data_IF_066192691566
#
_entry.id   IF_066192691566
#
_cell.length_a   1.000
_cell.length_b   1.000
_cell.length_c   1.000
_cell.angle_alpha   90.00
_cell.angle_beta   90.00
_cell.angle_gamma   90.00
#
_symmetry.space_group_name_H-M   'P 1'
#
loop_
_entity.id
_entity.type
_entity.pdbx_description
1 polymer ?
#
# COMPACT_ATOMS: atom_id res chain seq x y z
N UNK A 1 -1.41 -16.50 -0.21
CA UNK A 1 -0.50 -15.37 0.35
C UNK A 1 -1.03 -14.39 0.71
N UNK A 2 -1.07 -13.89 1.65
CA UNK A 2 -1.29 -12.18 1.60
C UNK A 2 -0.22 -10.93 0.61
N UNK A 3 -0.39 -10.02 0.78
CA UNK A 3 1.06 -9.19 0.14
C UNK A 3 0.82 -7.85 1.03
N UNK A 4 2.06 -7.80 1.78
CA UNK A 4 2.12 -6.46 2.50
C UNK A 4 3.14 -5.92 1.85
N UNK A 5 2.44 -4.50 1.89
CA UNK A 5 3.28 -3.08 1.40
C UNK A 5 3.23 -1.84 2.50
N UNK A 6 4.48 -1.77 2.98
CA UNK A 6 4.32 -0.55 3.48
C UNK A 6 4.78 0.72 2.60
N UNK A 7 4.38 1.45 2.73
CA UNK A 7 3.57 2.95 2.29
C UNK A 7 4.61 4.34 2.75
N UNK A 8 5.27 4.01 4.20
CA UNK A 8 5.32 5.07 4.97
C UNK A 8 4.12 5.58 5.24
N UNK A 9 4.68 6.97 6.17
CA UNK A 9 3.59 7.60 6.73
C UNK A 9 2.54 8.27 5.46
N UNK A 10 1.24 7.81 5.78
CA UNK A 10 0.16 8.01 4.30
C UNK A 10 -0.74 9.05 5.24
N UNK A 11 -1.34 9.96 5.29
CA UNK A 11 -1.48 11.41 5.87
C UNK A 11 -3.46 10.84 5.13
N UNK A 12 -3.36 10.14 4.08
CA UNK A 12 -4.71 9.71 3.46
C UNK A 12 -5.54 10.64 1.73
N UNK A 13 -4.14 12.25 1.81
CA UNK A 13 -4.74 12.97 0.67
C UNK A 13 -3.56 12.38 -0.39
N UNK A 14 -2.33 12.04 -0.18
CA UNK A 14 -1.26 11.58 -0.46
C UNK A 14 -2.00 10.69 -2.04
N UNK A 15 -1.86 11.54 -3.27
CA UNK A 15 -2.46 10.19 -4.60
C UNK A 15 -1.05 9.24 -5.22
N UNK A 16 -0.40 9.77 -4.84
CA UNK A 16 0.74 8.86 -5.56
C UNK A 16 0.46 7.63 -4.60
N UNK A 17 0.43 7.46 -3.10
CA UNK A 17 0.47 6.02 -2.13
C UNK A 17 -1.36 5.71 -2.58
N UNK A 18 -2.34 6.46 -3.38
CA UNK A 18 -3.53 5.71 -3.34
C UNK A 18 -3.35 4.79 -4.40
N UNK A 19 -2.62 5.65 -5.42
CA UNK A 19 -2.14 5.02 -7.20
C UNK A 19 -1.50 3.86 -7.04
N UNK A 20 -0.16 3.78 -6.13
CA UNK A 20 0.43 2.45 -5.89
C UNK A 20 -0.39 1.50 -5.13
N UNK A 21 -1.44 1.55 -4.41
CA UNK A 21 -2.55 0.57 -3.34
C UNK A 21 -3.06 0.20 -4.49
N UNK A 22 -3.59 0.85 -5.35
CA UNK A 22 -4.99 0.63 -6.27
C UNK A 22 -3.88 -0.60 -7.29
N UNK A 23 -2.57 0.00 -7.86
CA UNK A 23 -2.06 -0.74 -9.09
C UNK A 23 -1.26 -1.87 -8.60
N UNK A 24 -0.87 -2.24 -7.11
CA UNK A 24 -0.56 -3.41 -6.76
C UNK A 24 -2.01 -4.25 -6.15
N UNK A 25 -2.90 -4.07 -5.61
CA UNK A 25 -4.16 -4.42 -5.56
C UNK A 25 -4.86 -5.31 -7.30
N UNK A 26 -4.97 -4.27 -8.30
CA UNK A 26 -4.95 -4.61 -9.66
C UNK A 26 -4.20 -5.89 -10.29
N UNK A 27 -2.84 -5.36 -10.02
CA UNK A 27 -2.17 -6.15 -10.13
C UNK A 27 -2.59 -7.97 -9.52
N UNK A 28 -2.66 -8.01 -8.22
CA UNK A 28 -2.83 -9.37 -7.71
C UNK A 28 -4.60 -9.82 -7.18
N UNK A 29 -5.10 -9.56 -7.93
CA UNK A 29 -6.87 -10.04 -7.67
C UNK A 29 -7.19 -11.08 -6.75
N UNK A 30 -6.04 -11.85 -6.89
CA UNK A 30 -6.49 -13.19 -5.60
C UNK A 30 -5.43 -12.95 -4.50
N UNK A 31 -4.71 -11.76 -4.53
CA UNK A 31 -4.38 -11.76 -3.37
C UNK A 31 -4.47 -10.74 -2.62
N UNK A 32 -4.97 -10.51 -1.08
CA UNK A 32 -4.88 -9.91 -0.21
C UNK A 32 -3.78 -9.03 0.03
N UNK A 33 -4.40 -7.88 -0.08
CA UNK A 33 -3.29 -6.62 -0.03
C UNK A 33 -3.85 -6.27 1.50
N UNK A 34 -2.18 -5.68 1.77
CA UNK A 34 -2.45 -5.14 3.01
C UNK A 34 -1.25 -3.86 3.12
N UNK A 35 -1.87 -2.99 3.32
CA UNK A 35 -1.55 -1.70 3.55
C UNK A 35 -1.09 -1.61 5.06
N UNK A 36 0.85 -1.02 5.09
CA UNK A 36 0.35 -0.72 6.01
C UNK A 36 1.40 0.45 6.01
N UNK A 37 1.00 1.53 6.83
CA UNK A 37 1.22 3.26 7.00
C UNK A 37 2.07 3.71 7.89
N UNK A 38 2.56 2.39 8.78
CA UNK A 38 3.69 3.17 9.84
C UNK A 38 4.77 3.33 8.90
N UNK A 39 5.39 4.77 9.69
CA UNK A 39 6.65 5.48 8.78
C UNK A 39 8.28 4.49 8.97
N UNK A 40 8.45 4.30 8.24
CA UNK A 40 9.96 4.18 8.06
C UNK A 40 10.73 4.11 9.06
N UNK A 41 11.13 4.00 10.04
CA UNK A 41 12.58 4.40 10.86
C UNK A 41 13.53 4.79 10.20
N UNK A 42 14.34 6.16 10.29
CA UNK A 42 15.41 6.45 10.16
C UNK A 42 16.73 5.80 10.59
#
# INVERSE_FOLDING_TARGET
MPIFINIGEWDGDDEELDKTVKDVSNNNPNHTVIVDDIPLED
#
